data_IF_043354746995
#
_entry.id   IF_043354746995
#
_cell.length_a   1.000
_cell.length_b   1.000
_cell.length_c   1.000
_cell.angle_alpha   90.00
_cell.angle_beta   90.00
_cell.angle_gamma   90.00
#
_symmetry.space_group_name_H-M   'P 1'
#
loop_
_entity.id
_entity.type
_entity.pdbx_description
1 polymer ?
#
# COMPACT_ATOMS: atom_id res chain seq x y z
N UNK A 1 -5.71 -22.02 0.29
CA UNK A 1 -4.31 -21.87 0.81
C UNK A 1 -4.65 -20.22 0.86
N UNK A 2 -3.61 -19.65 2.14
CA UNK A 2 -3.54 -18.45 2.71
C UNK A 2 -3.98 -17.49 2.05
N UNK A 3 -3.54 -17.29 0.67
CA UNK A 3 -3.93 -16.17 -0.23
C UNK A 3 -5.17 -16.15 -0.96
N UNK A 4 -5.79 -17.42 -1.00
CA UNK A 4 -7.11 -17.44 -1.21
C UNK A 4 -8.30 -16.71 -0.25
N UNK A 5 -7.31 -17.30 1.08
CA UNK A 5 -8.05 -16.50 2.26
C UNK A 5 -8.05 -14.84 2.17
N UNK A 6 -7.21 -14.44 1.79
CA UNK A 6 -6.66 -13.15 2.17
C UNK A 6 -7.66 -12.27 0.85
N UNK A 7 -7.55 -12.87 -0.55
CA UNK A 7 -8.45 -12.68 -1.64
C UNK A 7 -9.60 -12.16 -1.13
N UNK A 8 -10.24 -12.95 -0.83
CA UNK A 8 -11.90 -13.87 -0.36
C UNK A 8 -11.89 -12.32 0.63
N UNK A 9 -11.17 -12.08 1.80
CA UNK A 9 -11.61 -11.22 2.92
C UNK A 9 -11.41 -9.96 2.16
N UNK A 10 -10.37 -9.64 1.28
CA UNK A 10 -10.06 -8.33 0.65
C UNK A 10 -11.62 -8.30 -0.08
N UNK A 11 -12.12 -9.17 -0.93
CA UNK A 11 -13.25 -8.33 -1.92
C UNK A 11 -14.47 -8.30 -0.96
N UNK A 12 -14.82 -8.91 0.79
CA UNK A 12 -15.51 -8.46 0.91
C UNK A 12 -15.15 -6.87 1.60
N UNK A 13 -14.37 -6.96 2.12
CA UNK A 13 -13.97 -5.63 2.74
C UNK A 13 -13.72 -4.65 1.72
N UNK A 14 -13.74 -4.29 0.30
CA UNK A 14 -13.64 -3.83 -0.60
C UNK A 14 -15.74 -3.40 -0.32
N UNK A 15 -16.23 -4.40 -0.75
CA UNK A 15 -17.41 -3.57 -1.45
C UNK A 15 -17.94 -3.01 0.03
N UNK A 16 -17.60 -2.95 1.33
CA UNK A 16 -18.39 -2.58 2.89
C UNK A 16 -17.37 -1.08 2.44
N UNK A 17 -15.88 -0.79 2.10
CA UNK A 17 -15.55 0.42 1.54
C UNK A 17 -16.24 1.23 0.31
N UNK A 18 -16.43 0.58 -0.25
CA UNK A 18 -17.52 1.60 -1.24
C UNK A 18 -18.89 1.92 -1.28
N UNK A 19 -19.46 1.43 -0.05
CA UNK A 19 -20.64 1.88 0.67
C UNK A 19 -20.04 3.15 1.33
N UNK A 20 -19.24 2.81 2.23
CA UNK A 20 -18.94 3.61 2.80
C UNK A 20 -18.27 5.28 2.66
N UNK A 21 -17.30 4.81 1.23
CA UNK A 21 -16.36 6.04 0.85
C UNK A 21 -16.58 5.77 -0.36
N UNK A 22 -18.16 6.33 -1.15
CA UNK A 22 -18.19 6.27 -2.13
C UNK A 22 -16.31 7.05 -3.13
N UNK A 23 -16.51 6.27 -4.42
CA UNK A 23 -15.57 7.00 -5.19
C UNK A 23 -15.60 8.46 -5.52
N UNK A 24 -16.48 9.06 -5.59
CA UNK A 24 -16.15 10.54 -5.91
C UNK A 24 -15.86 11.47 -4.24
N UNK A 25 -15.83 10.71 -3.09
CA UNK A 25 -14.86 11.08 -2.20
C UNK A 25 -13.11 10.71 -2.32
N UNK A 26 -13.12 9.62 -2.78
CA UNK A 26 -11.70 9.15 -3.00
C UNK A 26 -11.03 10.72 -4.02
N UNK A 27 -11.71 10.68 -5.22
CA UNK A 27 -11.88 11.64 -5.92
C UNK A 27 -11.13 13.43 -5.39
N UNK A 28 -12.13 13.53 -4.56
CA UNK A 28 -12.10 14.74 -3.89
C UNK A 28 -10.71 14.70 -2.43
N UNK A 29 -10.54 13.49 -2.08
CA UNK A 29 -9.31 13.76 -1.35
C UNK A 29 -7.69 13.74 -2.30
N UNK A 30 -8.00 12.93 -3.30
CA UNK A 30 -6.91 13.04 -4.27
C UNK A 30 -6.44 14.44 -4.81
N UNK A 31 -7.53 15.09 -5.09
CA UNK A 31 -7.37 16.89 -5.44
C UNK A 31 -7.22 17.53 -4.78
N UNK A 32 -7.24 17.09 -3.03
CA UNK A 32 -7.09 17.74 -1.83
C UNK A 32 -5.67 17.70 -1.79
N UNK A 33 -4.92 16.99 -2.01
CA UNK A 33 -3.77 16.29 -1.56
C UNK A 33 -2.50 17.82 -1.86
N UNK A 34 -2.19 17.97 -0.87
CA UNK A 34 -1.11 19.10 -1.26
C UNK A 34 0.01 18.95 -1.70
N UNK A 35 0.49 17.42 -2.19
CA UNK A 35 1.75 16.90 -2.40
C UNK A 35 1.66 16.13 -3.22
N UNK A 36 2.79 16.33 -4.36
CA UNK A 36 2.66 15.45 -5.80
C UNK A 36 3.26 14.20 -5.12
N UNK A 37 2.86 12.88 -6.50
CA UNK A 37 3.11 11.78 -5.77
C UNK A 37 5.03 11.94 -6.40
N UNK A 38 5.56 11.24 -5.00
CA UNK A 38 7.52 11.48 -5.41
C UNK A 38 7.21 10.01 -6.76
N UNK A 39 8.45 11.00 -6.89
CA UNK A 39 9.19 9.90 -8.24
C UNK A 39 9.69 8.51 -7.44
N UNK A 40 9.08 7.00 -7.33
CA UNK A 40 9.57 6.11 -7.08
C UNK A 40 10.54 5.45 -8.15
N UNK A 41 10.61 5.89 -9.29
CA UNK A 41 11.79 5.00 -10.38
C UNK A 41 13.06 5.84 -10.03
N UNK A 42 12.83 7.04 -10.04
CA UNK A 42 14.11 7.89 -9.46
C UNK A 42 15.09 7.01 -8.36
N UNK A 43 13.80 7.03 -7.22
CA UNK A 43 14.23 6.74 -6.02
C UNK A 43 14.92 5.61 -5.79
N UNK A 44 14.51 4.15 -6.97
CA UNK A 44 14.93 3.02 -6.71
C UNK A 44 15.83 2.46 -7.58
N UNK A 45 16.16 3.86 -8.57
CA UNK A 45 17.55 3.64 -9.52
C UNK A 45 18.81 3.51 -8.86
N UNK A 46 19.51 2.28 -8.73
CA UNK A 46 20.72 2.60 -8.61
C UNK A 46 22.01 3.11 -9.37
N UNK A 47 23.03 3.68 -8.44
CA UNK A 47 24.10 4.01 -9.25
C UNK A 47 25.06 3.88 -8.88
N UNK A 48 26.29 3.85 -9.93
CA UNK A 48 27.21 3.34 -9.12
C UNK A 48 28.14 4.24 -7.86
N UNK A 49 27.72 5.49 -7.53
CA UNK A 49 27.77 6.28 -6.02
C UNK A 49 26.78 5.50 -4.78
N UNK A 50 25.70 5.09 -5.27
CA UNK A 50 24.83 4.08 -4.47
C UNK A 50 24.26 3.30 -4.89
N UNK A 51 24.67 1.94 -5.19
CA UNK A 51 24.33 0.72 -5.90
C UNK A 51 23.27 0.08 -5.29
N UNK A 52 22.85 0.14 -3.71
CA UNK A 52 22.07 -0.10 -2.67
C UNK A 52 20.53 0.62 -2.40
N UNK A 53 19.48 0.09 -3.11
CA UNK A 53 18.26 0.89 -2.25
C UNK A 53 17.66 -0.31 -1.47
N UNK A 54 17.09 0.23 -0.60
CA UNK A 54 16.29 -0.44 0.67
C UNK A 54 14.99 0.02 0.65
N UNK A 55 13.86 -0.87 0.70
CA UNK A 55 12.79 -0.85 0.73
C UNK A 55 12.48 -1.02 2.11
N UNK A 56 12.51 0.27 3.10
CA UNK A 56 12.49 -0.37 4.57
C UNK A 56 10.22 -0.49 4.79
N UNK A 57 10.05 -2.02 4.89
CA UNK A 57 8.69 -2.21 5.38
C UNK A 57 8.54 -2.09 6.87
N UNK A 58 7.62 -1.54 7.07
CA UNK A 58 7.15 -1.30 8.33
C UNK A 58 5.80 -2.15 8.61
N UNK A 59 6.07 -3.30 9.61
CA UNK A 59 5.03 -4.44 9.73
C UNK A 59 4.58 -4.85 10.75
N UNK A 60 3.05 -4.72 11.09
CA UNK A 60 2.67 -4.69 12.51
C UNK A 60 2.82 -6.70 12.94
N UNK A 61 2.22 -7.41 12.14
CA UNK A 61 2.28 -8.82 11.64
C UNK A 61 2.20 -9.65 10.48
N UNK A 62 2.82 -10.91 10.41
CA UNK A 62 2.42 -11.55 9.52
C UNK A 62 1.62 -13.05 9.55
N UNK A 63 1.11 -14.04 8.67
CA UNK A 63 0.63 -14.93 8.85
C UNK A 63 1.66 -16.04 9.33
N UNK A 64 2.72 -15.80 8.87
CA UNK A 64 3.73 -16.98 8.94
C UNK A 64 4.96 -16.91 10.41
N UNK A 65 4.40 -15.96 10.87
CA UNK A 65 5.71 -14.62 12.28
C UNK A 65 4.63 -14.58 13.16
N UNK A 66 3.09 -14.10 13.13
CA UNK A 66 2.55 -13.61 13.93
C UNK A 66 2.85 -12.17 14.28
N UNK A 67 2.35 -11.75 15.34
CA UNK A 67 3.17 -10.09 15.48
C UNK A 67 4.22 -10.42 15.67
N UNK A 68 4.72 -9.27 14.72
CA UNK A 68 6.09 -8.95 14.76
C UNK A 68 6.87 -7.67 15.63
N UNK A 69 6.02 -6.55 15.78
CA UNK A 69 6.47 -5.81 16.84
C UNK A 69 4.48 -5.17 17.00
#
# INVERSE_FOLDING_TARGET
MILDEIIKKTKDDLEKRKADFPEEWLGRSLAYNPYVPRDVLSALRASQNEPIKIIAEIKKASPSKGVIR
#
